data_IF_937554316707
#
_entry.id   IF_937554316707
#
_cell.length_a   1.000
_cell.length_b   1.000
_cell.length_c   1.000
_cell.angle_alpha   90.00
_cell.angle_beta   90.00
_cell.angle_gamma   90.00
#
_symmetry.space_group_name_H-M   'P 1'
#
loop_
_entity.id
_entity.type
_entity.pdbx_description
1 polymer ?
#
# COMPACT_ATOMS: atom_id res chain seq x y z
N UNK A 1 33.99 -3.77 -24.05
CA UNK A 1 34.66 -2.37 -24.35
C UNK A 1 34.26 -1.46 -22.57
N UNK A 2 35.06 -1.08 -22.10
CA UNK A 2 35.02 -0.50 -20.68
C UNK A 2 34.36 0.67 -20.85
N UNK A 3 33.46 1.01 -20.20
CA UNK A 3 32.76 2.11 -19.50
C UNK A 3 33.57 2.77 -19.17
N UNK A 4 34.82 2.95 -18.62
CA UNK A 4 35.51 3.73 -18.15
C UNK A 4 35.72 4.56 -19.25
N UNK A 5 36.34 4.08 -20.58
CA UNK A 5 36.84 5.46 -21.83
C UNK A 5 35.66 5.86 -22.10
N UNK A 6 34.51 5.32 -22.36
CA UNK A 6 33.10 5.58 -22.56
C UNK A 6 33.07 7.16 -21.78
N UNK A 7 33.62 7.00 -20.67
CA UNK A 7 33.02 8.67 -19.64
C UNK A 7 34.15 9.22 -20.26
N UNK A 8 35.53 9.20 -20.14
CA UNK A 8 36.59 10.29 -20.18
C UNK A 8 36.33 10.59 -21.88
N UNK A 9 35.80 9.96 -22.43
CA UNK A 9 35.10 10.11 -24.23
C UNK A 9 34.37 11.50 -23.99
N UNK A 10 33.29 10.80 -23.47
CA UNK A 10 32.01 12.16 -22.77
C UNK A 10 32.58 13.50 -22.44
N UNK A 11 33.44 13.46 -21.50
CA UNK A 11 33.81 14.44 -20.48
C UNK A 11 34.82 15.17 -21.53
N UNK A 12 35.79 14.68 -22.36
CA UNK A 12 36.63 15.19 -23.39
C UNK A 12 36.17 16.09 -24.16
N UNK A 13 34.63 15.78 -24.44
CA UNK A 13 33.79 16.21 -25.55
C UNK A 13 33.28 17.22 -25.04
N UNK A 14 32.36 17.20 -23.79
CA UNK A 14 31.85 18.31 -23.24
C UNK A 14 32.97 19.28 -22.80
N UNK A 15 34.66 19.29 -22.30
CA UNK A 15 35.24 19.91 -22.46
C UNK A 15 35.94 21.15 -23.85
N UNK A 16 35.44 20.89 -24.75
CA UNK A 16 35.03 21.48 -25.99
C UNK A 16 33.87 22.32 -26.31
N UNK A 17 32.69 22.04 -25.47
CA UNK A 17 31.65 23.29 -25.93
C UNK A 17 32.18 24.57 -25.44
N UNK A 18 31.54 25.19 -26.55
CA UNK A 18 31.33 26.75 -26.31
C UNK A 18 30.79 26.80 -25.10
N UNK A 19 30.99 28.20 -24.38
CA UNK A 19 30.34 28.95 -23.36
C UNK A 19 28.59 28.93 -23.55
N UNK A 20 28.04 28.79 -24.57
CA UNK A 20 26.75 28.75 -24.98
C UNK A 20 26.47 27.67 -24.82
N UNK A 21 27.16 26.26 -25.50
CA UNK A 21 26.61 24.83 -25.65
C UNK A 21 26.32 24.44 -23.77
N UNK A 22 27.63 24.76 -23.60
CA UNK A 22 27.70 24.08 -21.83
C UNK A 22 26.41 24.81 -21.01
N UNK A 23 26.01 26.44 -21.00
CA UNK A 23 24.67 26.47 -20.69
C UNK A 23 23.37 25.36 -21.07
N UNK A 24 23.32 25.40 -22.32
CA UNK A 24 22.52 24.64 -22.51
C UNK A 24 22.32 23.00 -22.53
N UNK A 25 24.09 22.38 -22.20
CA UNK A 25 23.59 21.05 -21.60
C UNK A 25 23.24 21.48 -19.85
N UNK A 26 23.78 22.09 -19.59
CA UNK A 26 23.72 22.03 -17.96
C UNK A 26 22.06 22.53 -17.92
N UNK A 27 21.59 23.37 -18.39
CA UNK A 27 20.16 23.29 -18.55
C UNK A 27 19.30 22.69 -18.56
N UNK A 28 19.65 21.65 -19.69
CA UNK A 28 19.37 19.77 -19.99
C UNK A 28 19.20 19.25 -18.91
N UNK A 29 20.45 19.18 -18.18
CA UNK A 29 20.83 18.35 -17.19
C UNK A 29 19.86 18.85 -15.93
N UNK A 30 19.57 19.95 -15.75
CA UNK A 30 18.72 20.58 -14.51
C UNK A 30 17.54 20.18 -15.46
N UNK A 31 16.91 20.32 -16.28
CA UNK A 31 15.41 19.68 -16.37
C UNK A 31 15.20 18.37 -16.40
N UNK A 32 16.38 17.05 -16.88
CA UNK A 32 16.22 16.14 -16.43
C UNK A 32 15.98 15.74 -15.10
N UNK A 33 16.99 16.46 -14.46
CA UNK A 33 17.34 16.03 -12.63
C UNK A 33 15.77 16.96 -12.30
N UNK A 34 15.39 17.94 -12.50
CA UNK A 34 13.82 17.92 -12.00
C UNK A 34 12.94 16.99 -12.11
N UNK A 35 12.71 16.65 -13.56
CA UNK A 35 11.16 15.58 -14.07
C UNK A 35 11.85 14.35 -13.25
N UNK A 36 13.29 13.85 -13.22
CA UNK A 36 13.56 12.73 -12.86
C UNK A 36 13.12 12.70 -11.15
N UNK A 37 13.30 13.78 -10.20
CA UNK A 37 13.15 14.04 -8.85
C UNK A 37 11.33 13.93 -8.57
N UNK A 38 10.65 14.93 -9.75
CA UNK A 38 9.30 14.61 -9.35
C UNK A 38 8.72 13.36 -9.31
N UNK A 39 9.43 12.80 -10.60
CA UNK A 39 9.02 10.94 -10.49
C UNK A 39 9.03 10.26 -9.48
N UNK A 40 10.12 10.11 -9.44
CA UNK A 40 10.59 9.29 -8.19
C UNK A 40 10.29 9.86 -6.89
N UNK A 41 10.01 10.72 -6.93
CA UNK A 41 8.86 11.45 -5.92
C UNK A 41 7.74 10.52 -5.27
N UNK A 42 6.91 11.15 -6.85
CA UNK A 42 5.66 10.78 -7.03
C UNK A 42 5.49 9.28 -6.56
N UNK A 43 6.42 8.48 -6.70
CA UNK A 43 6.68 6.99 -6.95
C UNK A 43 6.38 6.21 -5.69
N UNK A 44 7.16 7.23 -4.88
CA UNK A 44 7.63 6.57 -3.25
C UNK A 44 6.53 7.28 -2.46
N UNK A 45 6.01 8.46 -3.03
CA UNK A 45 4.60 8.64 -2.10
C UNK A 45 3.65 7.85 -2.49
N UNK A 46 3.40 7.45 -3.79
CA UNK A 46 2.25 6.46 -4.00
C UNK A 46 2.32 5.65 -3.37
N UNK A 47 3.65 4.51 -3.52
CA UNK A 47 3.94 3.43 -2.71
C UNK A 47 3.66 3.48 -1.40
N UNK A 48 4.39 4.77 -0.69
CA UNK A 48 3.97 4.91 0.92
C UNK A 48 2.17 4.94 0.65
N UNK A 49 1.78 5.48 0.08
CA UNK A 49 0.48 6.12 0.54
C UNK A 49 -0.60 4.22 0.01
N UNK A 50 -0.41 3.47 -0.88
CA UNK A 50 -0.95 2.55 -0.94
C UNK A 50 -0.94 1.49 -0.21
N UNK A 51 0.65 1.48 0.72
CA UNK A 51 0.51 0.46 1.68
C UNK A 51 0.11 1.67 3.01
N UNK A 52 0.01 2.34 3.02
CA UNK A 52 -0.68 2.72 4.89
C UNK A 52 -2.16 2.45 4.56
N UNK A 53 -2.88 2.87 3.51
CA UNK A 53 -4.06 2.23 2.61
C UNK A 53 -4.42 1.34 2.92
N UNK A 54 -3.70 -0.10 2.15
CA UNK A 54 -3.73 -1.45 2.07
C UNK A 54 -4.08 -2.05 3.13
N UNK A 55 -2.31 -1.09 4.14
CA UNK A 55 -2.57 -2.18 5.76
C UNK A 55 -3.91 -1.36 6.41
N UNK A 56 -4.66 -0.38 6.76
CA UNK A 56 -5.51 0.01 7.26
C UNK A 56 -7.07 -0.36 7.06
N UNK A 57 -7.21 -0.96 5.42
CA UNK A 57 -8.22 -1.78 5.01
C UNK A 57 -8.10 -2.97 5.63
N UNK A 58 -7.28 -3.87 5.54
CA UNK A 58 -6.47 -4.97 6.03
C UNK A 58 -6.79 -5.55 7.35
N UNK A 59 -6.38 -4.23 8.04
CA UNK A 59 -6.82 -4.27 9.61
C UNK A 59 -8.23 -4.05 9.89
N UNK A 60 -8.92 -3.03 9.20
CA UNK A 60 -10.13 -2.92 9.62
C UNK A 60 -11.09 -3.49 9.13
N UNK A 61 -11.07 -4.64 8.21
CA UNK A 61 -11.55 -5.89 7.41
C UNK A 61 -11.09 -6.90 8.31
N UNK A 62 -9.74 -7.20 8.71
CA UNK A 62 -9.49 -8.74 9.31
C UNK A 62 -9.81 -8.42 11.20
N UNK A 63 -10.37 -7.34 11.26
CA UNK A 63 -10.60 -7.09 12.64
C UNK A 63 -12.22 -7.23 13.31
N UNK A 64 -13.05 -6.86 11.87
CA UNK A 64 -14.72 -7.03 11.55
C UNK A 64 -15.04 -8.31 11.89
N UNK A 65 -14.34 -9.19 10.37
CA UNK A 65 -14.27 -10.57 10.29
C UNK A 65 -14.53 -11.49 11.34
N UNK A 66 -12.82 -11.42 12.33
CA UNK A 66 -12.37 -11.46 13.56
C UNK A 66 -13.51 -11.87 14.80
N UNK A 67 -13.90 -10.34 15.00
CA UNK A 67 -15.26 -10.13 15.52
C UNK A 67 -16.56 -11.01 15.53
N UNK A 68 -16.74 -10.65 14.29
CA UNK A 68 -17.92 -11.51 13.86
C UNK A 68 -17.67 -12.89 14.27
N UNK A 69 -16.52 -13.50 13.72
CA UNK A 69 -16.41 -15.34 14.07
C UNK A 69 -16.61 -15.31 15.06
N UNK A 70 -15.96 -14.96 16.25
CA UNK A 70 -15.95 -14.65 17.70
C UNK A 70 -17.33 -14.83 17.68
N UNK A 71 -18.40 -14.06 17.57
CA UNK A 71 -19.88 -13.91 17.88
C UNK A 71 -20.25 -15.09 17.11
N UNK A 72 -19.92 -15.69 16.41
CA UNK A 72 -20.84 -16.87 15.97
C UNK A 72 -20.25 -18.33 16.48
N UNK A 73 -18.75 -18.28 17.52
CA UNK A 73 -18.42 -19.14 17.44
C UNK A 73 -19.34 -19.02 19.57
N UNK A 74 -19.13 -18.34 19.66
CA UNK A 74 -19.46 -17.88 21.00
C UNK A 74 -21.26 -18.65 21.26
N UNK A 75 -22.15 -18.06 19.78
CA UNK A 75 -23.42 -18.53 19.68
C UNK A 75 -23.47 -19.90 19.66
N UNK A 76 -22.54 -20.68 18.88
CA UNK A 76 -22.48 -21.99 18.38
C UNK A 76 -22.69 -22.71 20.12
N UNK A 77 -21.51 -22.32 20.77
CA UNK A 77 -21.50 -22.62 22.41
C UNK A 77 -22.63 -22.68 22.87
N UNK A 78 -23.12 -21.76 22.74
CA UNK A 78 -24.59 -21.18 24.11
C UNK A 78 -25.80 -22.28 22.88
N UNK A 79 -25.82 -22.14 21.98
CA UNK A 79 -26.99 -23.41 21.41
C UNK A 79 -26.35 -24.71 21.83
N UNK A 80 -25.38 -25.27 22.12
CA UNK A 80 -25.00 -26.98 22.60
C UNK A 80 -25.24 -26.86 23.74
N UNK A 81 -25.14 -25.78 24.80
CA UNK A 81 -25.42 -25.40 25.99
C UNK A 81 -27.24 -25.37 26.35
N UNK A 82 -28.12 -25.23 25.04
CA UNK A 82 -29.58 -25.26 25.38
C UNK A 82 -29.75 -23.76 25.76
N UNK A 83 -29.19 -22.68 25.62
CA UNK A 83 -29.40 -21.82 25.75
C UNK A 83 -30.45 -21.16 25.18
N UNK A 84 -31.79 -20.00 25.62
CA UNK A 84 -32.73 -19.92 24.72
C UNK A 84 -32.23 -19.30 23.51
N UNK A 85 -32.49 -19.00 22.12
CA UNK A 85 -32.79 -18.18 20.75
C UNK A 85 -32.31 -17.26 21.41
N UNK A 86 -33.63 -16.26 21.77
CA UNK A 86 -33.69 -14.97 22.25
C UNK A 86 -32.55 -14.70 23.25
N UNK A 87 -31.90 -14.94 23.72
CA UNK A 87 -30.99 -14.53 24.90
C UNK A 87 -29.99 -14.59 24.11
N UNK A 88 -29.42 -15.68 23.09
CA UNK A 88 -28.28 -16.07 21.80
C UNK A 88 -28.55 -14.12 21.52
N UNK A 89 -29.38 -14.28 20.39
CA UNK A 89 -29.99 -12.91 19.75
C UNK A 89 -29.46 -12.02 20.52
N UNK A 90 -29.75 -11.58 21.41
CA UNK A 90 -29.34 -10.31 22.56
C UNK A 90 -28.25 -10.05 22.73
N UNK A 91 -27.09 -11.25 22.85
CA UNK A 91 -25.88 -10.97 23.55
C UNK A 91 -25.05 -10.82 22.71
N UNK A 92 -25.15 -12.18 21.28
CA UNK A 92 -24.37 -11.98 20.77
C UNK A 92 -24.40 -11.07 19.53
N UNK A 93 -25.56 -10.37 19.32
CA UNK A 93 -25.95 -9.22 18.34
C UNK A 93 -26.41 -10.26 16.68
N UNK A 94 -26.71 -11.38 17.00
CA UNK A 94 -26.59 -12.17 15.22
C UNK A 94 -28.16 -12.38 15.51
N UNK A 95 -28.74 -12.06 14.08
CA UNK A 95 -30.16 -12.55 13.40
C UNK A 95 -30.45 -14.06 14.06
N UNK A 96 -31.92 -14.23 14.13
CA UNK A 96 -32.21 -15.33 13.94
C UNK A 96 -31.72 -16.22 13.18
N UNK A 97 -31.85 -15.62 11.82
CA UNK A 97 -31.36 -16.33 10.91
C UNK A 97 -29.92 -16.73 10.69
N UNK A 98 -28.98 -15.72 11.25
CA UNK A 98 -27.80 -16.57 11.37
C UNK A 98 -27.30 -17.21 12.58
N UNK A 99 -28.07 -17.42 13.44
CA UNK A 99 -28.74 -18.72 14.60
C UNK A 99 -28.90 -20.04 14.04
N UNK A 100 -30.03 -19.75 12.90
CA UNK A 100 -30.21 -21.18 12.50
C UNK A 100 -29.51 -21.88 11.50
N UNK A 101 -28.75 -21.31 11.02
CA UNK A 101 -27.75 -21.56 10.47
C UNK A 101 -26.40 -22.33 11.01
N UNK A 102 -26.70 -21.67 12.61
CA UNK A 102 -25.30 -22.57 12.55
C UNK A 102 -25.91 -23.89 13.79
N UNK A 103 -27.30 -24.09 13.75
CA UNK A 103 -27.38 -25.39 14.23
C UNK A 103 -27.13 -26.65 13.39
#
# INVERSE_FOLDING_TARGET
CDKVFDRLFEEAEIAKFTPQEMREYETSKMAYRDIKNSVDTAKREGIAEGMEKGMKEGLEKGRAEGMNQRSLDIARNMLADGVDINLIMKYSGLTQEQIEILK
#
